data_IF_872583267599
#
_entry.id   IF_872583267599
#
_cell.length_a   1.000
_cell.length_b   1.000
_cell.length_c   1.000
_cell.angle_alpha   90.00
_cell.angle_beta   90.00
_cell.angle_gamma   90.00
#
_symmetry.space_group_name_H-M   'P 1'
#
loop_
_entity.id
_entity.type
_entity.pdbx_description
1 polymer ?
#
# COMPACT_ATOMS: atom_id res chain seq x y z
N UNK A 1 37.77 47.42 -5.30
CA UNK A 1 37.25 45.67 -4.57
C UNK A 1 36.43 45.12 -5.24
N UNK A 2 36.26 44.17 -6.12
CA UNK A 2 35.53 43.36 -6.71
C UNK A 2 34.11 42.76 -5.64
N UNK A 3 33.29 42.65 -5.31
CA UNK A 3 32.23 41.75 -5.21
C UNK A 3 31.84 40.76 -5.87
N UNK A 4 32.46 39.51 -5.98
CA UNK A 4 31.92 38.44 -6.72
C UNK A 4 30.74 38.07 -5.72
N UNK A 5 29.24 38.38 -6.79
CA UNK A 5 28.18 37.23 -6.33
C UNK A 5 28.07 36.37 -6.05
N UNK A 6 28.06 35.99 -4.48
CA UNK A 6 28.09 34.81 -4.19
C UNK A 6 26.62 34.19 -4.79
N UNK A 7 26.71 33.26 -5.71
CA UNK A 7 25.40 32.59 -6.35
C UNK A 7 25.13 31.68 -5.29
N UNK A 8 23.72 32.02 -5.13
CA UNK A 8 23.10 31.41 -4.11
C UNK A 8 23.04 29.69 -4.61
N UNK A 9 22.94 28.97 -3.88
CA UNK A 9 23.10 27.96 -4.02
C UNK A 9 22.07 27.15 -4.76
N UNK A 10 22.33 26.29 -5.94
CA UNK A 10 21.22 26.54 -7.09
C UNK A 10 20.05 24.94 -6.31
N UNK A 11 18.96 25.52 -5.72
CA UNK A 11 18.13 24.47 -4.88
C UNK A 11 17.74 23.33 -5.82
N UNK A 12 18.50 22.68 -5.59
CA UNK A 12 18.26 21.12 -5.50
C UNK A 12 16.43 20.87 -5.81
N UNK A 13 16.16 20.42 -7.34
CA UNK A 13 14.18 20.50 -7.75
C UNK A 13 13.54 19.39 -6.76
N UNK A 14 12.60 20.28 -5.90
CA UNK A 14 12.17 19.13 -5.12
C UNK A 14 11.20 18.05 -5.76
N UNK A 15 10.60 17.23 -5.51
CA UNK A 15 9.59 16.24 -5.34
C UNK A 15 8.13 16.44 -5.81
N UNK A 16 7.88 16.77 -6.97
CA UNK A 16 6.22 17.01 -7.77
C UNK A 16 5.68 15.77 -7.57
N UNK A 17 4.05 16.52 -6.89
CA UNK A 17 3.09 15.05 -7.36
C UNK A 17 3.12 14.99 -8.80
N UNK A 18 3.13 13.95 -8.88
CA UNK A 18 2.01 13.95 -10.46
C UNK A 18 1.25 13.84 -10.39
N UNK A 19 0.70 12.89 -9.33
CA UNK A 19 -0.63 11.82 -9.32
C UNK A 19 -0.76 11.13 -7.77
N UNK A 20 -1.87 11.84 -7.51
CA UNK A 20 -2.20 10.98 -6.70
C UNK A 20 -3.32 9.60 -6.68
N UNK A 21 -3.78 8.94 -5.69
CA UNK A 21 -4.86 7.52 -6.22
C UNK A 21 -4.92 7.13 -4.92
N UNK A 22 -6.13 7.00 -4.46
CA UNK A 22 -6.34 6.32 -3.19
C UNK A 22 -7.69 5.57 -3.16
N UNK A 23 -7.50 3.82 -2.21
CA UNK A 23 -8.61 3.04 -1.92
C UNK A 23 -9.03 3.52 -0.68
N UNK A 24 -10.27 4.13 0.14
CA UNK A 24 -10.71 3.77 1.14
C UNK A 24 -10.40 2.26 2.28
N UNK A 25 -10.48 2.34 3.26
CA UNK A 25 -10.30 0.81 3.76
C UNK A 25 -11.49 0.40 3.57
N UNK A 26 -11.26 -0.63 3.06
CA UNK A 26 -12.88 -2.04 2.33
C UNK A 26 -12.49 -3.10 3.15
N UNK A 27 -13.83 -3.37 3.67
CA UNK A 27 -13.98 -5.06 4.11
C UNK A 27 -13.49 -5.80 2.99
N UNK A 28 -12.99 -6.83 3.39
CA UNK A 28 -11.97 -8.21 2.52
C UNK A 28 -13.41 -8.62 2.53
N UNK A 29 -13.78 -8.96 1.01
CA UNK A 29 -15.23 -10.00 1.06
C UNK A 29 -14.95 -11.34 0.82
N UNK A 30 -13.49 -11.64 1.56
CA UNK A 30 -13.37 -13.27 2.12
C UNK A 30 -13.37 -13.47 3.91
N UNK A 31 -14.45 -12.32 3.92
CA UNK A 31 -14.55 -12.58 5.88
C UNK A 31 -16.18 -12.39 5.59
N UNK A 32 -17.16 -13.33 4.98
CA UNK A 32 -18.11 -14.03 5.29
C UNK A 32 -18.05 -14.82 5.88
N UNK A 33 -18.45 -14.68 7.11
CA UNK A 33 -19.17 -15.93 8.16
C UNK A 33 -19.53 -16.89 7.23
N UNK A 34 -19.52 -17.83 7.07
CA UNK A 34 -20.28 -19.28 6.71
C UNK A 34 -21.39 -19.45 8.04
N UNK A 35 -22.78 -18.39 8.31
CA UNK A 35 -23.18 -18.85 8.81
C UNK A 35 -24.26 -19.98 8.97
N UNK A 36 -23.78 -21.33 8.33
CA UNK A 36 -24.14 -22.38 9.16
C UNK A 36 -23.07 -23.55 9.65
N UNK A 37 -23.56 -23.65 10.67
CA UNK A 37 -23.72 -24.77 11.39
C UNK A 37 -22.14 -25.59 11.85
N UNK A 38 -22.22 -25.11 13.17
CA UNK A 38 -21.69 -25.67 14.27
C UNK A 38 -21.90 -25.35 15.61
N UNK A 39 -22.74 -26.02 16.25
CA UNK A 39 -22.85 -25.85 18.07
C UNK A 39 -21.35 -26.58 18.69
N UNK A 40 -21.22 -26.12 19.52
CA UNK A 40 -20.19 -26.12 20.83
C UNK A 40 -18.72 -26.00 20.78
N UNK A 41 -17.76 -25.21 21.03
CA UNK A 41 -17.25 -25.61 21.66
C UNK A 41 -16.32 -24.67 22.26
N UNK A 42 -16.15 -23.99 23.44
CA UNK A 42 -15.52 -23.09 23.78
C UNK A 42 -13.74 -23.56 24.14
N UNK A 43 -12.70 -23.21 23.50
CA UNK A 43 -11.59 -22.80 23.33
C UNK A 43 -10.82 -21.60 23.80
N UNK A 44 -10.05 -21.75 24.66
CA UNK A 44 -9.77 -20.40 25.42
C UNK A 44 -8.30 -19.64 24.33
N UNK A 45 -8.61 -18.60 24.58
CA UNK A 45 -7.39 -16.71 24.20
C UNK A 45 -7.46 -16.73 22.71
N UNK A 46 -8.18 -16.59 22.28
CA UNK A 46 -8.12 -15.52 20.98
C UNK A 46 -6.78 -14.60 21.52
N UNK A 47 -6.19 -14.71 20.27
CA UNK A 47 -5.53 -13.70 20.38
C UNK A 47 -6.09 -12.35 19.68
N UNK A 48 -5.84 -11.29 20.93
CA UNK A 48 -6.45 -10.10 20.25
C UNK A 48 -6.00 -9.74 19.13
N UNK A 49 -7.11 -9.66 17.85
CA UNK A 49 -6.96 -9.39 17.20
C UNK A 49 -7.20 -7.70 17.11
N UNK A 50 -5.90 -7.58 16.60
CA UNK A 50 -5.69 -5.89 16.51
C UNK A 50 -6.34 -4.78 16.08
N UNK A 51 -7.55 -4.16 16.95
CA UNK A 51 -8.71 -3.58 16.62
C UNK A 51 -8.51 -2.04 16.07
N UNK A 52 -7.24 -1.81 15.43
CA UNK A 52 -7.37 -0.30 15.25
C UNK A 52 -6.25 -0.97 13.61
N UNK A 53 -6.38 0.06 12.70
CA UNK A 53 -6.07 -0.29 11.50
C UNK A 53 -4.15 0.43 11.82
N UNK A 54 -3.68 -0.46 10.79
CA UNK A 54 -2.21 0.26 10.58
C UNK A 54 -1.93 0.38 9.79
N UNK A 55 -1.41 1.69 9.39
CA UNK A 55 -0.99 2.23 8.50
C UNK A 55 0.65 2.20 8.33
N UNK A 56 1.41 1.79 6.89
CA UNK A 56 2.69 2.03 6.56
C UNK A 56 3.25 2.19 5.54
N UNK A 57 4.09 3.16 5.13
CA UNK A 57 4.71 4.00 3.95
C UNK A 57 5.76 3.06 3.26
N UNK A 58 5.53 3.14 1.88
CA UNK A 58 6.48 2.33 1.18
C UNK A 58 6.95 3.21 0.35
N UNK A 59 8.36 3.39 0.08
CA UNK A 59 8.44 4.17 -1.37
C UNK A 59 9.36 3.14 -2.42
N UNK A 60 8.98 3.60 -3.34
CA UNK A 60 9.48 2.27 -4.64
C UNK A 60 10.31 3.63 -5.61
N UNK A 61 11.39 3.35 -5.51
CA UNK A 61 12.25 4.44 -6.47
C UNK A 61 12.40 3.48 -7.87
N UNK A 62 12.24 4.44 -8.82
CA UNK A 62 11.89 3.84 -10.60
C UNK A 62 13.61 3.87 -10.95
N UNK A 63 13.47 3.33 -12.01
CA UNK A 63 14.62 3.07 -12.73
C UNK A 63 14.95 4.66 -13.50
N UNK A 64 15.93 5.42 -13.78
CA UNK A 64 15.99 6.72 -14.40
C UNK A 64 15.38 6.84 -15.60
N UNK A 65 13.97 7.30 -16.21
CA UNK A 65 13.29 7.34 -17.17
C UNK A 65 12.68 8.64 -17.75
N UNK A 66 12.81 9.09 -18.92
CA UNK A 66 12.32 9.91 -19.66
C UNK A 66 10.59 10.51 -19.39
N UNK A 67 10.18 8.94 -19.64
CA UNK A 67 8.55 8.83 -19.55
C UNK A 67 7.64 8.21 -18.43
N UNK A 68 6.86 9.18 -17.94
CA UNK A 68 6.24 8.63 -16.76
C UNK A 68 5.82 6.98 -16.34
N UNK A 69 5.91 6.20 -15.13
CA UNK A 69 5.75 5.02 -14.42
C UNK A 69 4.17 4.70 -15.09
N UNK A 70 3.79 3.17 -16.11
CA UNK A 70 3.45 2.64 -16.47
C UNK A 70 2.38 2.40 -15.31
N UNK A 71 1.04 1.66 -16.07
CA UNK A 71 0.11 1.72 -14.81
C UNK A 71 0.65 -0.18 -14.48
N UNK A 72 1.17 -1.14 -14.85
CA UNK A 72 1.82 -2.12 -14.25
C UNK A 72 2.90 -1.67 -13.10
N UNK A 73 3.73 -0.61 -13.67
CA UNK A 73 4.63 -0.46 -12.53
C UNK A 73 4.03 0.03 -11.46
N UNK A 74 2.44 0.51 -11.47
CA UNK A 74 1.64 1.50 -10.28
C UNK A 74 1.53 0.10 -9.42
N UNK A 75 0.62 -0.76 -10.11
CA UNK A 75 0.11 -1.84 -9.81
C UNK A 75 0.90 -2.40 -8.87
N UNK A 76 2.40 -2.83 -9.37
CA UNK A 76 3.57 -3.64 -8.87
C UNK A 76 3.60 -2.97 -7.88
N UNK A 77 3.83 -1.59 -7.85
CA UNK A 77 4.31 -1.01 -5.82
C UNK A 77 3.25 -1.37 -4.90
N UNK A 78 2.29 -1.11 -5.06
CA UNK A 78 0.83 -1.65 -4.56
C UNK A 78 0.73 -2.81 -4.03
N UNK A 79 0.90 -3.95 -4.94
CA UNK A 79 1.41 -5.46 -4.61
C UNK A 79 2.30 -5.36 -3.60
N UNK A 80 3.45 -4.87 -3.85
CA UNK A 80 4.73 -4.96 -3.22
C UNK A 80 4.85 -4.73 -2.01
N UNK A 81 3.98 -3.26 -1.46
CA UNK A 81 3.50 -2.49 -0.23
C UNK A 81 3.02 -3.39 0.88
N UNK A 82 1.76 -4.25 -0.04
CA UNK A 82 0.61 -5.44 0.74
C UNK A 82 1.71 -6.91 0.71
N UNK A 83 2.35 -6.85 0.05
CA UNK A 83 3.89 -7.92 0.69
C UNK A 83 4.67 -7.95 1.53
N UNK A 84 4.88 -6.71 1.68
CA UNK A 84 6.11 -5.85 2.98
C UNK A 84 5.06 -5.77 4.06
N UNK A 85 3.99 -5.17 3.59
CA UNK A 85 3.42 -4.95 5.04
C UNK A 85 2.74 -6.36 5.13
N UNK A 86 2.47 -7.73 4.42
CA UNK A 86 2.28 -8.60 5.81
C UNK A 86 3.53 -9.21 5.97
N UNK A 87 4.50 -9.05 5.32
CA UNK A 87 5.83 -9.61 5.80
C UNK A 87 6.28 -8.53 7.55
N UNK A 88 5.88 -7.93 7.53
CA UNK A 88 6.47 -7.26 8.65
C UNK A 88 5.45 -7.61 9.87
N UNK A 89 3.93 -8.23 9.60
CA UNK A 89 2.83 -8.63 10.03
C UNK A 89 3.55 -10.16 10.62
N UNK A 90 4.19 -10.69 10.43
CA UNK A 90 5.15 -12.19 10.15
C UNK A 90 4.57 -12.96 11.79
N UNK A 91 4.24 -12.61 12.79
CA UNK A 91 3.91 -13.18 14.07
C UNK A 91 2.70 -13.93 13.64
N UNK A 92 1.56 -14.41 13.34
CA UNK A 92 0.65 -15.11 13.49
C UNK A 92 -0.09 -15.36 11.81
N UNK A 93 -0.40 -16.38 11.59
CA UNK A 93 -1.47 -16.31 10.32
C UNK A 93 -2.90 -15.82 10.47
N UNK A 94 -2.74 -14.52 10.13
CA UNK A 94 -3.89 -13.25 10.31
C UNK A 94 -3.84 -12.85 8.87
N UNK A 95 -5.18 -13.20 8.54
CA UNK A 95 -5.25 -12.43 6.92
C UNK A 95 -5.95 -10.56 7.11
N UNK A 96 -5.75 -10.02 6.61
CA UNK A 96 -5.73 -8.85 6.38
C UNK A 96 -7.28 -8.86 5.93
N UNK A 97 -8.37 -8.02 7.00
CA UNK A 97 -9.43 -7.71 7.40
C UNK A 97 -10.53 -6.42 6.99
N UNK A 98 -9.42 -5.54 6.64
CA UNK A 98 -9.78 -4.23 5.70
C UNK A 98 -8.23 -4.24 5.50
N UNK A 99 -8.57 -3.28 4.16
CA UNK A 99 -7.65 -3.16 3.33
C UNK A 99 -7.50 -1.89 2.51
N UNK A 100 -7.00 -0.89 2.46
CA UNK A 100 -6.36 -0.02 2.11
C UNK A 100 -5.67 1.08 1.71
N UNK A 101 -5.51 1.58 0.53
CA UNK A 101 -4.58 2.24 0.14
C UNK A 101 -4.24 3.59 -0.44
N UNK A 102 -3.37 4.17 -0.19
CA UNK A 102 -2.69 5.61 -0.78
C UNK A 102 -1.42 5.63 -1.65
N UNK A 103 -1.66 6.13 -3.30
CA UNK A 103 -0.55 5.84 -3.91
C UNK A 103 -0.54 7.10 -4.66
N UNK A 104 0.94 7.74 -4.72
CA UNK A 104 1.27 9.02 -5.12
C UNK A 104 2.45 8.73 -5.78
N UNK A 105 2.32 9.19 -6.92
CA UNK A 105 3.52 9.03 -7.95
C UNK A 105 4.22 10.92 -7.75
N UNK A 106 5.73 10.67 -7.44
CA UNK A 106 6.47 11.81 -7.00
C UNK A 106 7.41 11.96 -8.55
N UNK A 107 7.68 13.00 -9.24
CA UNK A 107 8.61 13.24 -10.19
C UNK A 107 9.62 14.59 -9.53
N UNK A 108 10.88 14.01 -9.90
CA UNK A 108 12.39 14.88 -9.88
C UNK A 108 13.40 15.18 -10.91
N UNK A 109 12.64 16.19 -12.12
CA UNK A 109 13.46 16.07 -13.57
C UNK A 109 13.06 14.36 -13.98
N UNK A 110 14.36 13.64 -14.18
CA UNK A 110 13.93 12.18 -14.87
C UNK A 110 14.04 11.24 -13.93
N UNK A 111 13.29 11.60 -13.10
CA UNK A 111 13.22 10.65 -11.75
C UNK A 111 12.10 10.55 -11.09
N UNK A 112 11.47 9.39 -11.25
CA UNK A 112 10.08 8.66 -10.63
C UNK A 112 10.34 8.23 -9.26
N UNK A 113 9.76 8.23 -8.41
CA UNK A 113 9.02 7.44 -6.95
C UNK A 113 7.82 7.40 -7.27
N UNK A 114 7.10 6.44 -6.56
CA UNK A 114 5.77 5.80 -6.14
C UNK A 114 5.90 5.34 -4.40
N UNK A 115 5.49 6.33 -3.57
CA UNK A 115 4.73 6.00 -2.52
C UNK A 115 3.46 6.17 -1.99
N UNK A 116 3.37 4.68 -1.58
CA UNK A 116 2.37 4.14 -1.18
C UNK A 116 2.26 3.80 0.27
N UNK A 117 1.25 4.83 0.68
CA UNK A 117 0.81 4.68 1.95
C UNK A 117 -0.17 3.39 1.97
N UNK A 118 0.14 1.93 2.87
CA UNK A 118 -0.57 1.03 2.61
C UNK A 118 -1.42 0.87 4.25
N UNK A 119 -3.26 0.96 4.35
CA UNK A 119 -3.78 0.72 5.37
C UNK A 119 -4.38 -0.77 5.24
N UNK A 120 -4.31 -1.57 6.55
CA UNK A 120 -5.39 -2.34 6.82
C UNK A 120 -5.31 -2.77 8.03
N UNK A 121 -6.57 -3.93 8.25
CA UNK A 121 -6.35 -4.13 10.15
C UNK A 121 -6.51 -5.89 9.90
N UNK A 122 -5.42 -6.05 10.49
CA UNK A 122 -5.25 -7.66 10.69
C UNK A 122 -6.32 -8.06 11.45
N UNK A 123 -6.59 -9.29 10.97
CA UNK A 123 -7.94 -10.20 11.63
C UNK A 123 -7.23 -11.72 11.31
N UNK A 124 -8.11 -12.28 12.07
CA UNK A 124 -8.00 -14.33 12.12
C UNK A 124 -8.82 -14.22 10.59
N UNK A 125 -7.39 -15.62 10.18
CA UNK A 125 -8.28 -15.72 8.38
C UNK A 125 -8.44 -17.13 8.96
N UNK A 126 -10.06 -17.08 8.19
CA UNK A 126 -10.38 -18.51 8.21
C UNK A 126 -8.83 -19.33 7.17
N UNK A 127 -9.10 -21.02 7.19
CA UNK A 127 -8.12 -21.57 6.22
C UNK A 127 -7.51 -21.09 5.17
N UNK A 128 -8.77 -20.78 4.18
CA UNK A 128 -8.94 -20.63 3.25
C UNK A 128 -8.72 -19.08 2.86
N UNK A 129 -8.49 -18.26 3.41
CA UNK A 129 -8.17 -16.32 3.15
C UNK A 129 -6.86 -16.52 3.41
N UNK A 130 -6.20 -17.03 3.39
CA UNK A 130 -4.74 -16.97 3.82
C UNK A 130 -4.51 -16.97 1.89
N UNK A 131 -4.25 -17.70 1.07
CA UNK A 131 -3.88 -17.50 0.10
C UNK A 131 -4.46 -16.16 -1.24
N UNK A 132 -3.76 -15.47 -1.18
CA UNK A 132 -3.98 -14.72 -2.27
C UNK A 132 -4.77 -13.73 -3.05
N UNK A 133 -5.71 -13.39 -2.41
CA UNK A 133 -6.25 -12.27 -2.59
C UNK A 133 -5.20 -11.33 -2.90
N UNK A 134 -5.21 -10.25 -4.64
CA UNK A 134 -4.76 -9.37 -4.72
C UNK A 134 -5.46 -8.46 -3.59
N UNK A 135 -4.51 -7.04 -3.55
CA UNK A 135 -4.84 -5.65 -3.16
C UNK A 135 -6.29 -5.28 -3.64
N UNK A 136 -7.43 -4.60 -2.49
CA UNK A 136 -8.58 -4.17 -3.38
C UNK A 136 -8.19 -3.02 -4.18
N UNK A 137 -9.12 -3.04 -5.23
CA UNK A 137 -9.68 -2.15 -6.10
C UNK A 137 -8.12 -1.82 -7.32
N UNK A 138 -7.43 -2.90 -7.37
CA UNK A 138 -6.35 -2.05 -8.27
C UNK A 138 -6.96 -1.48 -9.51
N UNK A 139 -7.68 -1.67 -9.70
CA UNK A 139 -8.36 -1.45 -11.14
C UNK A 139 -8.95 0.60 -10.61
N UNK A 140 -8.78 0.91 -9.72
CA UNK A 140 -8.64 2.23 -9.98
C UNK A 140 -7.72 2.82 -10.34
N UNK A 141 -6.15 2.48 -10.14
CA UNK A 141 -5.35 2.68 -11.14
C UNK A 141 -5.01 2.60 -12.84
N UNK A 142 -5.96 2.28 -13.55
CA UNK A 142 -6.34 2.01 -14.76
C UNK A 142 -7.61 2.92 -15.48
N UNK A 143 -8.29 3.29 -14.19
CA UNK A 143 -9.41 4.41 -14.65
C UNK A 143 -8.33 5.89 -15.06
N UNK A 144 -7.69 5.65 -14.91
CA UNK A 144 -6.56 6.90 -15.80
C UNK A 144 -5.79 6.54 -16.63
N UNK A 145 -5.63 6.40 -18.14
CA UNK A 145 -4.90 6.47 -19.45
C UNK A 145 -4.01 7.96 -18.83
N UNK A 146 -2.79 7.78 -18.89
CA UNK A 146 -1.40 8.86 -18.62
C UNK A 146 -0.53 9.08 -19.82
#
# INVERSE_FOLDING_TARGET
>A
MMFSPRLAPRRSPSWEVVTSQSVQPTESPFDEPEEDNFPFAATPAKPEAHKHELTRSYIFELPKQHSMPSTEEARRAVRRARERFLQELQSSGQALRVEGWKMTILRKQDHYRIDVHYVARPGMASENAKDAAEPPYLEVIDSRTW
#
